data_IF_847593610653
#
_entry.id   IF_847593610653
#
_cell.length_a   1.000
_cell.length_b   1.000
_cell.length_c   1.000
_cell.angle_alpha   90.00
_cell.angle_beta   90.00
_cell.angle_gamma   90.00
#
_symmetry.space_group_name_H-M   'P 1'
#
loop_
_entity.id
_entity.type
_entity.pdbx_description
1 polymer ?
#
# COMPACT_ATOMS: atom_id res chain seq x y z
N UNK A 1 -23.88 11.56 12.75
CA UNK A 1 -23.02 11.39 11.87
C UNK A 1 -23.53 11.76 10.47
N UNK A 2 -23.44 12.90 9.52
CA UNK A 2 -23.89 12.56 8.39
C UNK A 2 -23.99 11.78 7.39
N UNK A 3 -24.60 11.42 6.08
CA UNK A 3 -24.19 10.68 5.50
C UNK A 3 -22.61 10.43 5.14
N UNK A 4 -22.33 11.46 4.29
CA UNK A 4 -21.13 12.13 3.50
C UNK A 4 -20.13 11.13 4.53
N UNK A 5 -19.95 11.04 5.50
CA UNK A 5 -18.67 10.75 6.44
C UNK A 5 -18.87 9.05 5.91
N UNK A 6 -20.04 8.15 5.94
CA UNK A 6 -20.02 6.84 5.96
C UNK A 6 -19.98 6.49 4.34
N UNK A 7 -20.29 7.56 3.48
CA UNK A 7 -19.57 7.50 2.17
C UNK A 7 -18.40 7.39 1.81
N UNK A 8 -17.74 8.60 2.39
CA UNK A 8 -16.14 8.20 2.53
C UNK A 8 -15.53 7.13 3.05
N UNK A 9 -15.77 6.79 4.18
CA UNK A 9 -15.66 5.35 4.96
C UNK A 9 -15.57 4.24 4.34
N UNK A 10 -16.93 4.39 3.31
CA UNK A 10 -17.06 2.96 2.69
C UNK A 10 -15.93 3.03 1.18
N UNK A 11 -15.78 4.34 0.67
CA UNK A 11 -14.68 4.22 0.15
C UNK A 11 -13.54 3.83 0.29
N UNK A 12 -13.06 4.44 1.41
CA UNK A 12 -11.70 4.00 1.48
C UNK A 12 -11.52 2.59 2.50
N UNK A 13 -12.47 2.02 3.03
CA UNK A 13 -12.27 0.92 2.97
C UNK A 13 -12.52 -0.34 1.79
N UNK A 14 -13.53 -0.01 1.07
CA UNK A 14 -13.39 -0.64 -0.53
C UNK A 14 -11.84 -0.77 -1.42
N UNK A 15 -11.26 0.81 -0.97
CA UNK A 15 -10.45 0.86 -1.77
C UNK A 15 -9.10 0.13 -0.95
N UNK A 16 -9.09 0.22 0.23
CA UNK A 16 -8.13 -0.50 0.72
C UNK A 16 -8.31 -1.59 0.97
N UNK A 17 -9.56 -2.50 0.38
CA UNK A 17 -9.96 -3.91 0.59
C UNK A 17 -9.14 -4.21 -1.41
N UNK A 18 -9.53 -3.61 -2.01
CA UNK A 18 -9.00 -3.59 -3.94
C UNK A 18 -7.63 -3.39 -3.79
N UNK A 19 -6.72 -2.40 -3.16
CA UNK A 19 -5.53 -2.81 -3.31
C UNK A 19 -4.50 -3.59 -2.58
N UNK A 20 -5.06 -4.24 -1.11
CA UNK A 20 -4.41 -4.86 -0.28
C UNK A 20 -4.66 -5.82 -1.07
N UNK A 21 -5.80 -6.50 -1.40
CA UNK A 21 -6.27 -8.18 -1.81
C UNK A 21 -5.98 -8.29 -3.32
N UNK A 22 -5.56 -6.91 -4.42
CA UNK A 22 -4.80 -6.56 -5.18
C UNK A 22 -3.53 -7.60 -5.30
N UNK A 23 -2.46 -6.80 -3.89
CA UNK A 23 -1.12 -7.93 -3.44
C UNK A 23 -0.98 -8.73 -3.35
N UNK A 24 -1.99 -9.34 -2.63
CA UNK A 24 -2.33 -10.68 -2.10
C UNK A 24 -2.48 -11.80 -3.02
N UNK A 25 -3.07 -11.27 -4.12
CA UNK A 25 -4.09 -12.34 -5.44
C UNK A 25 -2.31 -12.28 -6.38
N UNK A 26 -1.83 -11.58 -6.14
CA UNK A 26 -0.85 -11.25 -7.34
C UNK A 26 0.51 -12.16 -6.53
N UNK A 27 0.48 -11.85 -5.49
CA UNK A 27 1.82 -12.62 -4.85
C UNK A 27 1.61 -14.45 -4.62
N UNK A 28 0.29 -14.41 -4.26
CA UNK A 28 -0.01 -16.10 -3.70
C UNK A 28 -0.70 -17.24 -5.12
N UNK A 29 -0.86 -15.86 -6.33
CA UNK A 29 -1.71 -16.49 -7.28
C UNK A 29 -1.24 -16.08 -8.41
N UNK A 30 -1.29 -14.87 -8.21
CA UNK A 30 -0.48 -14.16 -9.87
C UNK A 30 1.25 -14.57 -9.94
N UNK A 31 1.76 -14.34 -9.60
CA UNK A 31 2.85 -14.52 -9.77
C UNK A 31 3.24 -16.44 -10.19
N UNK A 32 2.84 -17.15 -8.76
CA UNK A 32 3.19 -18.75 -9.25
C UNK A 32 2.74 -18.97 -10.13
N UNK A 33 1.41 -18.57 -10.93
CA UNK A 33 0.74 -18.80 -12.04
C UNK A 33 1.98 -18.65 -13.54
N UNK A 34 2.03 -17.70 -13.22
CA UNK A 34 3.00 -16.75 -14.42
C UNK A 34 4.09 -17.39 -14.64
N UNK A 35 4.70 -17.61 -13.30
CA UNK A 35 6.22 -18.54 -13.50
C UNK A 35 6.08 -20.17 -14.44
N UNK A 36 4.88 -20.36 -14.41
CA UNK A 36 4.67 -21.73 -15.51
C UNK A 36 4.50 -21.82 -16.80
N UNK A 37 3.79 -20.24 -17.25
CA UNK A 37 3.87 -19.84 -18.55
C UNK A 37 5.24 -20.04 -19.23
N UNK A 38 4.77 -21.31 -20.66
CA UNK A 38 5.62 -21.17 -21.62
C UNK A 38 4.98 -20.64 -22.87
N UNK A 39 6.26 -19.97 -23.77
CA UNK A 39 7.13 -19.76 -23.82
C UNK A 39 7.93 -18.60 -22.70
N UNK A 40 9.19 -18.18 -22.23
CA UNK A 40 9.69 -17.37 -21.47
C UNK A 40 9.44 -16.33 -21.93
N UNK A 41 9.59 -15.73 -23.15
CA UNK A 41 9.06 -14.56 -23.78
C UNK A 41 7.64 -13.69 -23.56
N UNK A 42 6.36 -15.00 -23.63
CA UNK A 42 5.34 -14.84 -22.83
C UNK A 42 5.10 -14.66 -21.71
N UNK A 43 5.97 -15.59 -21.04
CA UNK A 43 5.92 -14.90 -19.33
C UNK A 43 6.33 -13.61 -18.84
N UNK A 44 7.79 -13.35 -19.56
CA UNK A 44 7.95 -12.01 -19.29
C UNK A 44 7.13 -10.75 -19.35
N UNK A 45 6.53 -10.93 -20.74
CA UNK A 45 5.48 -9.93 -21.38
C UNK A 45 4.28 -10.05 -20.21
N UNK A 46 3.82 -11.24 -20.21
CA UNK A 46 2.81 -11.32 -19.03
C UNK A 46 3.08 -10.40 -17.60
N UNK A 47 4.43 -10.82 -17.11
CA UNK A 47 4.54 -10.35 -15.57
C UNK A 47 4.80 -8.85 -16.31
N UNK A 48 5.05 -8.71 -17.44
CA UNK A 48 5.29 -6.59 -17.37
C UNK A 48 3.82 -5.78 -17.63
N UNK A 49 3.04 -6.68 -17.89
CA UNK A 49 1.97 -6.04 -18.18
C UNK A 49 0.86 -6.27 -17.38
N UNK A 50 0.92 -6.72 -16.22
CA UNK A 50 0.34 -7.04 -15.23
C UNK A 50 1.39 -6.23 -14.03
N UNK A 51 2.30 -6.25 -13.67
CA UNK A 51 3.20 -4.99 -13.32
C UNK A 51 2.15 -3.91 -13.47
N UNK A 52 2.74 -3.45 -14.55
CA UNK A 52 2.21 -2.08 -14.89
C UNK A 52 0.77 -1.51 -14.76
N UNK A 53 -0.15 -2.50 -15.25
CA UNK A 53 -1.52 -2.50 -15.16
C UNK A 53 -1.89 -2.65 -13.46
N UNK A 54 -1.29 -2.91 -12.69
CA UNK A 54 -1.66 -3.19 -11.26
C UNK A 54 -0.83 -1.73 -10.40
N UNK A 55 0.41 -1.16 -11.32
CA UNK A 55 1.32 0.11 -10.44
C UNK A 55 -0.24 1.09 -10.85
N UNK A 56 -0.15 1.32 -11.89
CA UNK A 56 -1.51 2.51 -12.82
C UNK A 56 -2.62 2.52 -11.43
N UNK A 57 -3.37 1.19 -11.44
CA UNK A 57 -4.65 0.76 -10.77
C UNK A 57 -4.18 1.40 -8.96
N UNK A 58 -3.11 1.03 -8.64
CA UNK A 58 -2.31 1.00 -7.16
C UNK A 58 -2.32 2.45 -6.59
N UNK A 59 -1.74 3.32 -7.49
CA UNK A 59 -1.24 4.66 -7.57
C UNK A 59 -2.58 5.51 -7.51
N UNK A 60 -3.73 5.27 -8.13
CA UNK A 60 -4.72 5.72 -7.85
C UNK A 60 -5.90 5.61 -6.98
N UNK A 61 -5.67 3.65 -6.77
CA UNK A 61 -5.80 3.50 -5.47
C UNK A 61 -5.28 4.39 -3.87
N UNK A 62 -3.84 4.48 -3.84
CA UNK A 62 -3.52 5.34 -2.90
C UNK A 62 -3.39 6.55 -2.93
N UNK A 63 -3.81 7.17 -4.03
CA UNK A 63 -4.43 8.33 -4.09
C UNK A 63 -5.74 8.51 -3.37
N UNK A 64 -6.86 7.98 -3.94
CA UNK A 64 -7.81 7.85 -3.26
C UNK A 64 -7.57 7.25 -1.75
N UNK A 65 -7.02 6.88 -0.83
CA UNK A 65 -7.20 6.25 0.05
C UNK A 65 -6.13 7.55 0.95
N UNK A 66 -5.45 8.40 0.52
CA UNK A 66 -4.99 9.69 0.76
C UNK A 66 -5.99 10.81 1.36
N UNK A 67 -7.07 10.92 0.05
CA UNK A 67 -7.78 11.76 0.45
C UNK A 67 -8.46 11.66 0.95
N UNK A 68 -9.67 10.40 1.16
CA UNK A 68 -10.38 10.26 2.05
C UNK A 68 -9.91 9.53 3.45
N UNK A 69 -8.79 9.45 3.62
CA UNK A 69 -7.55 9.68 4.85
C UNK A 69 -8.00 10.94 5.53
N UNK A 70 -7.98 11.85 4.78
CA UNK A 70 -7.65 13.35 5.38
C UNK A 70 -9.12 13.28 6.08
N UNK A 71 -9.75 13.33 4.50
CA UNK A 71 -11.29 13.44 4.97
C UNK A 71 -12.11 12.99 6.35
N UNK A 72 -11.43 12.02 6.94
CA UNK A 72 -12.10 10.82 7.67
C UNK A 72 -11.47 11.13 8.74
N UNK A 73 -10.07 11.91 9.18
CA UNK A 73 -9.15 12.70 10.35
C UNK A 73 -10.07 13.81 10.38
N UNK A 74 -10.21 14.80 9.13
CA UNK A 74 -11.28 16.15 9.50
C UNK A 74 -12.73 15.82 9.94
N UNK A 75 -13.59 14.70 9.71
CA UNK A 75 -15.13 14.36 10.41
C UNK A 75 -14.62 13.94 11.94
N UNK A 76 -13.52 13.05 12.49
CA UNK A 76 -13.08 12.63 13.44
C UNK A 76 -12.46 13.61 14.46
N UNK A 77 -12.65 15.28 13.99
CA UNK A 77 -12.07 16.35 14.71
C UNK A 77 -10.15 15.82 14.52
N UNK A 78 -9.78 15.25 14.16
CA UNK A 78 -8.29 14.75 14.21
C UNK A 78 -7.37 16.02 13.51
N UNK A 79 -8.01 16.77 12.49
CA UNK A 79 -7.09 17.65 12.02
C UNK A 79 -6.57 19.55 12.68
N UNK A 80 -6.94 19.36 14.29
CA UNK A 80 -7.10 20.49 15.09
C UNK A 80 -5.53 20.42 15.46
N UNK A 81 -4.70 21.55 15.31
CA UNK A 81 -3.28 21.40 15.32
C UNK A 81 -2.88 21.46 17.05
N UNK A 82 -3.73 22.38 18.35
CA UNK A 82 -3.44 22.74 19.07
C UNK A 82 -4.15 21.42 20.18
N UNK A 83 -4.93 20.77 19.77
CA UNK A 83 -5.44 19.34 20.58
C UNK A 83 -5.13 17.97 20.25
N UNK A 84 -4.38 18.04 18.62
CA UNK A 84 -3.89 16.85 18.28
C UNK A 84 -2.59 16.63 17.97
N UNK A 85 -2.32 17.82 16.80
CA UNK A 85 -1.19 17.39 16.47
C UNK A 85 0.37 18.15 17.61
N UNK A 86 0.18 19.29 18.17
CA UNK A 86 0.72 19.78 19.37
C UNK A 86 0.32 19.34 20.46
N UNK A 87 -0.46 18.53 20.58
CA UNK A 87 -0.71 18.05 22.25
C UNK A 87 0.00 16.68 22.79
N UNK A 88 1.01 16.74 23.30
CA UNK A 88 1.69 15.27 23.74
C UNK A 88 0.92 14.08 24.02
N UNK A 89 -0.55 14.99 25.30
CA UNK A 89 -1.23 14.24 25.61
C UNK A 89 -1.95 13.44 24.86
N UNK A 90 -2.42 13.43 23.50
CA UNK A 90 -3.46 13.16 22.78
C UNK A 90 -2.08 11.73 22.33
N UNK A 91 -0.92 12.14 21.81
CA UNK A 91 0.02 11.27 21.47
C UNK A 91 0.35 9.77 22.21
N UNK A 92 0.11 10.33 23.62
CA UNK A 92 -0.04 9.33 25.11
C UNK A 92 -1.12 8.52 24.79
N UNK A 93 -2.30 8.48 24.32
CA UNK A 93 -3.19 7.82 24.67
C UNK A 93 -3.09 6.33 23.38
N UNK A 94 -3.72 5.71 23.57
CA UNK A 94 -4.43 4.18 22.88
C UNK A 94 -4.50 4.80 21.22
N UNK A 95 -5.62 5.71 21.20
CA UNK A 95 -6.07 6.38 20.31
C UNK A 95 -4.66 7.12 19.26
N UNK A 96 -4.00 7.60 20.11
CA UNK A 96 -2.54 8.71 19.30
C UNK A 96 -1.98 7.98 18.90
N UNK A 97 -1.33 6.45 19.55
CA UNK A 97 -0.47 5.55 19.85
C UNK A 97 -0.88 4.51 17.73
N UNK A 98 -1.98 4.44 17.98
CA UNK A 98 -2.94 3.69 16.62
C UNK A 98 -2.71 4.67 15.36
N UNK A 99 -3.01 5.90 15.73
CA UNK A 99 -2.98 6.77 14.85
C UNK A 99 -1.36 7.16 14.18
N UNK A 100 -0.63 7.17 15.09
CA UNK A 100 0.76 7.32 14.74
C UNK A 100 1.40 6.05 13.91
N UNK A 101 0.68 4.72 14.88
CA UNK A 101 1.38 3.79 14.03
C UNK A 101 0.80 3.51 12.40
N UNK A 102 -0.45 3.89 12.55
CA UNK A 102 -1.16 3.93 11.15
C UNK A 102 -0.16 5.24 9.84
N UNK A 103 -0.48 6.38 10.70
CA UNK A 103 0.63 7.65 9.48
C UNK A 103 2.04 7.04 9.12
N UNK A 104 2.78 6.38 9.88
CA UNK A 104 4.29 5.82 9.78
C UNK A 104 4.22 4.66 9.32
N UNK A 105 2.91 3.59 9.05
CA UNK A 105 3.17 2.42 7.89
C UNK A 105 2.49 2.97 6.89
N UNK A 106 1.91 4.03 6.86
CA UNK A 106 1.40 4.34 5.54
C UNK A 106 2.19 5.35 5.19
N UNK A 107 2.94 5.97 5.57
CA UNK A 107 3.89 7.12 4.86
C UNK A 107 5.11 5.94 4.39
N UNK A 108 5.35 4.78 5.16
CA UNK A 108 6.55 3.27 4.89
C UNK A 108 6.38 2.94 3.38
N UNK A 109 5.17 2.61 3.64
CA UNK A 109 4.20 1.75 2.55
C UNK A 109 4.33 2.76 0.95
N UNK A 110 4.09 3.97 1.34
CA UNK A 110 4.44 4.65 -0.22
C UNK A 110 5.55 5.09 -0.45
N UNK A 111 6.28 4.91 0.50
CA UNK A 111 7.94 5.11 -0.05
C UNK A 111 8.55 3.96 -0.53
N UNK A 112 8.19 2.76 -0.44
CA UNK A 112 8.63 1.14 -0.37
C UNK A 112 7.71 1.22 -1.76
N UNK A 113 6.91 1.59 -1.81
CA UNK A 113 5.82 1.68 -3.52
C UNK A 113 6.62 2.33 -4.36
N UNK A 114 6.80 3.41 -4.14
CA UNK A 114 7.56 4.56 -5.01
C UNK A 114 9.15 3.32 -5.27
N UNK A 115 10.12 3.16 -4.35
CA UNK A 115 11.03 2.70 -4.99
C UNK A 115 10.96 1.57 -5.35
N UNK A 116 9.63 0.95 -5.37
CA UNK A 116 9.97 -0.56 -6.23
C UNK A 116 9.41 0.51 -7.42
N UNK A 117 8.29 0.70 -7.58
CA UNK A 117 7.95 1.33 -8.96
C UNK A 117 8.39 1.97 -9.72
N UNK A 118 8.56 3.14 -9.30
CA UNK A 118 9.96 4.48 -10.27
C UNK A 118 11.47 3.80 -10.23
N UNK A 119 12.01 2.97 -9.21
CA UNK A 119 13.48 2.53 -9.18
C UNK A 119 13.44 1.50 -10.06
N UNK A 120 13.36 0.62 -9.21
CA UNK A 120 13.28 -0.86 -9.14
C UNK A 120 13.00 -1.58 -9.97
N UNK A 121 11.71 -1.20 -10.43
CA UNK A 121 11.00 -1.60 -11.64
C UNK A 121 11.70 -1.16 -12.91
N UNK A 122 11.83 -0.24 -13.62
CA UNK A 122 12.69 0.62 -14.64
C UNK A 122 14.21 -0.14 -14.71
N UNK A 123 14.71 -0.08 -13.72
CA UNK A 123 15.63 -0.54 -13.45
C UNK A 123 15.93 -2.36 -13.82
N UNK A 124 15.51 -2.93 -13.53
CA UNK A 124 15.46 -4.21 -14.08
C UNK A 124 14.82 -4.50 -15.06
N UNK A 125 13.89 -3.90 -15.89
CA UNK A 125 13.52 -3.36 -17.03
C UNK A 125 14.72 -3.30 -18.29
N UNK A 126 15.60 -2.55 -17.45
CA UNK A 126 16.94 -2.05 -18.97
C UNK A 126 17.83 -3.44 -18.66
N UNK A 127 17.82 -4.49 -17.88
CA UNK A 127 18.91 -5.33 -17.75
C UNK A 127 18.49 -6.16 -18.98
N UNK A 128 19.37 -7.40 -19.42
CA UNK A 128 19.36 -8.21 -19.95
C UNK A 128 18.90 -9.29 -19.36
N UNK A 129 17.55 -10.00 -20.26
CA UNK A 129 16.97 -11.19 -19.47
C UNK A 129 18.05 -12.05 -19.02
N UNK A 130 18.08 -12.78 -17.41
CA UNK A 130 18.88 -13.68 -17.31
C UNK A 130 20.24 -13.20 -16.76
N UNK A 131 20.52 -12.19 -17.19
CA UNK A 131 21.58 -11.22 -16.40
C UNK A 131 21.89 -11.61 -14.67
N UNK A 132 22.83 -11.82 -14.17
CA UNK A 132 23.10 -11.45 -12.70
C UNK A 132 22.32 -10.62 -11.95
N UNK A 133 22.22 -9.25 -12.95
CA UNK A 133 21.87 -7.84 -12.15
C UNK A 133 20.56 -7.69 -12.32
N UNK A 134 20.13 -8.80 -13.26
CA UNK A 134 18.42 -8.94 -13.82
C UNK A 134 17.94 -9.59 -12.21
N UNK A 135 18.40 -10.65 -12.23
CA UNK A 135 18.19 -11.51 -10.68
C UNK A 135 17.97 -10.76 -9.77
N UNK A 136 19.23 -9.81 -9.22
CA UNK A 136 19.41 -9.46 -8.12
C UNK A 136 18.07 -8.07 -7.78
N UNK A 137 18.11 -7.44 -8.84
CA UNK A 137 17.06 -6.16 -9.19
C UNK A 137 15.18 -7.00 -8.97
N UNK A 138 15.15 -8.04 -9.53
CA UNK A 138 14.07 -8.66 -8.99
C UNK A 138 13.95 -9.64 -7.59
N UNK A 139 14.80 -10.33 -7.42
CA UNK A 139 14.60 -10.33 -5.93
C UNK A 139 14.60 -9.26 -5.16
N UNK A 140 15.16 -8.16 -5.08
CA UNK A 140 15.33 -6.90 -4.24
C UNK A 140 13.53 -6.65 -4.45
N UNK A 141 13.36 -6.40 -5.97
CA UNK A 141 11.86 -5.84 -5.60
C UNK A 141 10.38 -7.06 -5.06
N UNK A 142 11.10 -7.99 -4.98
CA UNK A 142 9.89 -8.88 -4.10
C UNK A 142 10.35 -8.84 -2.97
N UNK A 143 11.26 -8.29 -2.15
CA UNK A 143 11.32 -8.26 -0.70
C UNK A 143 10.59 -7.27 -0.60
N UNK A 144 10.84 -5.89 -1.71
CA UNK A 144 10.27 -4.64 -1.12
C UNK A 144 8.53 -5.00 -1.21
N UNK A 145 8.05 -5.69 -2.01
CA UNK A 145 6.62 -6.18 -2.38
C UNK A 145 6.29 -7.04 -0.92
N UNK A 146 6.93 -7.65 -0.35
CA UNK A 146 6.63 -8.51 0.67
C UNK A 146 6.08 -7.02 1.84
N UNK A 147 7.71 -6.54 2.27
CA UNK A 147 7.44 -5.74 2.77
C UNK A 147 6.11 -4.51 2.93
N UNK A 148 5.68 -4.61 2.01
CA UNK A 148 4.14 -3.61 1.52
C UNK A 148 3.60 -4.32 2.09
N UNK A 149 3.08 -5.87 1.53
CA UNK A 149 2.11 -6.29 2.31
C UNK A 149 2.08 -6.71 4.06
N UNK A 150 3.53 -6.42 4.30
CA UNK A 150 3.70 -6.11 6.38
C UNK A 150 3.14 -5.40 6.64
N UNK A 151 3.34 -4.04 5.80
CA UNK A 151 2.83 -2.97 6.05
C UNK A 151 1.40 -2.33 5.80
N UNK A 152 0.86 -3.75 4.89
CA UNK A 152 -0.30 -3.19 4.88
C UNK A 152 -1.41 -4.07 6.10
N UNK A 153 -0.92 -5.12 6.41
CA UNK A 153 -1.63 -5.69 7.63
C UNK A 153 -1.55 -4.92 8.85
N UNK A 154 -0.06 -4.21 8.99
CA UNK A 154 0.13 -3.65 10.13
C UNK A 154 -1.27 -2.29 10.23
N UNK A 155 -1.05 -1.56 9.06
CA UNK A 155 -2.18 -0.59 8.88
C UNK A 155 -3.73 -1.14 9.02
N UNK A 156 -3.83 -2.96 8.77
CA UNK A 156 -5.54 -2.57 8.97
C UNK A 156 -5.70 -3.03 10.43
N UNK A 157 -4.15 -3.65 11.27
CA UNK A 157 -4.18 -3.87 12.68
C UNK A 157 -4.63 -2.19 13.22
N UNK A 158 -4.28 -1.39 12.60
CA UNK A 158 -4.21 -0.08 13.14
C UNK A 158 -5.30 0.43 12.99
N UNK A 159 -6.13 0.56 11.77
CA UNK A 159 -7.29 1.01 11.62
C UNK A 159 -8.54 0.03 12.44
N UNK A 160 -8.25 -0.73 12.58
CA UNK A 160 -9.58 -1.86 13.60
C UNK A 160 -9.30 -0.96 15.11
N UNK A 161 -7.71 -0.93 15.67
CA UNK A 161 -7.58 -0.42 16.62
C UNK A 161 -8.58 1.58 16.86
N UNK A 162 -7.51 1.72 15.80
CA UNK A 162 -8.62 3.29 15.68
C UNK A 162 -10.22 3.26 15.58
N UNK A 163 -10.75 2.30 15.09
CA UNK A 163 -12.06 1.82 14.49
C UNK A 163 -13.46 1.78 16.34
N UNK A 164 -12.09 0.84 17.02
CA UNK A 164 -12.78 0.53 18.21
C UNK A 164 -12.72 1.56 19.59
N UNK A 165 -11.46 2.47 18.98
CA UNK A 165 -11.37 3.17 20.47
C UNK A 165 -9.94 3.00 21.64
N UNK A 166 -9.19 1.17 20.88
CA UNK A 166 -8.26 0.42 21.82
C UNK A 166 -6.99 1.44 21.00
#
# INVERSE_FOLDING_TARGET
>A
VPIAYYTVVTIHVLTALFWLGGMFFLAVIGAPLLRSVEPPELRQRLFREMGLRFRTAGWIAIAILIITGVVNLYYRGWLQWDNVWASSAFWHTHVGHSLACKLIAVTAMVLVSAIHDFILGPAAGRQKPGSPAAIALRRHAAHLARANAVLGIIIVIAAVQLARGV
#
